data_IF_531514320073
#
_entry.id   IF_531514320073
#
_cell.length_a   1.000
_cell.length_b   1.000
_cell.length_c   1.000
_cell.angle_alpha   90.00
_cell.angle_beta   90.00
_cell.angle_gamma   90.00
#
_symmetry.space_group_name_H-M   'P 1'
#
loop_
_entity.id
_entity.type
_entity.pdbx_description
1 polymer ?
#
# COMPACT_ATOMS: atom_id res chain seq x y z
N UNK A 1 31.01 41.39 34.29
CA UNK A 1 29.94 40.17 34.41
C UNK A 1 30.82 39.20 35.64
N UNK A 2 31.23 39.48 35.91
CA UNK A 2 32.27 38.79 36.40
C UNK A 2 31.26 37.32 37.40
N UNK A 3 31.69 36.43 37.10
CA UNK A 3 30.57 35.47 37.87
C UNK A 3 29.03 35.47 37.86
N UNK A 4 28.23 35.84 36.86
CA UNK A 4 27.18 36.22 36.67
C UNK A 4 26.61 35.02 35.61
N UNK A 5 25.18 34.62 36.05
CA UNK A 5 24.47 33.65 35.25
C UNK A 5 23.45 34.18 34.43
N UNK A 6 23.89 34.74 33.18
CA UNK A 6 22.42 35.44 32.02
C UNK A 6 21.74 34.21 31.17
N UNK A 7 20.40 35.02 31.35
CA UNK A 7 19.71 33.88 30.76
C UNK A 7 19.50 34.30 29.08
N UNK A 8 19.84 33.75 27.96
CA UNK A 8 19.88 34.55 26.73
C UNK A 8 18.91 33.98 25.67
N UNK A 9 17.43 34.52 25.92
CA UNK A 9 16.00 34.03 25.73
C UNK A 9 14.92 35.58 25.39
N UNK A 10 14.49 35.30 24.47
CA UNK A 10 13.62 36.09 23.92
C UNK A 10 12.77 37.38 24.80
N UNK A 11 12.83 37.93 25.38
CA UNK A 11 11.97 38.61 26.19
C UNK A 11 10.24 38.72 26.08
N UNK A 12 9.98 38.33 24.54
CA UNK A 12 8.68 38.69 24.26
C UNK A 12 8.58 37.15 23.54
N UNK A 13 8.23 35.88 24.12
CA UNK A 13 8.08 34.70 23.60
C UNK A 13 6.72 34.52 22.46
N UNK A 14 7.04 33.97 21.26
CA UNK A 14 5.77 33.22 20.65
C UNK A 14 4.82 32.85 21.07
N UNK A 15 3.88 32.92 21.17
CA UNK A 15 2.83 31.59 21.14
C UNK A 15 3.32 30.27 20.06
N UNK A 16 2.78 29.45 20.36
CA UNK A 16 3.26 28.62 19.93
C UNK A 16 2.74 28.18 18.35
N UNK A 17 1.61 28.66 17.94
CA UNK A 17 0.86 28.60 16.34
C UNK A 17 1.42 29.72 16.01
N UNK A 18 1.88 30.91 16.00
CA UNK A 18 3.16 31.88 16.15
C UNK A 18 3.83 31.41 15.58
N UNK A 19 4.75 30.65 16.01
CA UNK A 19 6.17 29.88 15.99
C UNK A 19 5.84 29.11 14.72
N UNK A 20 4.93 28.17 14.71
CA UNK A 20 4.48 27.29 13.74
C UNK A 20 4.52 27.91 12.53
N UNK A 21 4.16 29.25 12.68
CA UNK A 21 3.15 29.81 11.11
C UNK A 21 4.60 30.78 10.33
N UNK A 22 5.61 30.77 11.62
CA UNK A 22 7.07 31.72 11.52
C UNK A 22 7.72 30.62 10.24
N UNK A 23 7.44 29.10 10.91
CA UNK A 23 8.40 28.05 10.19
C UNK A 23 7.56 27.54 8.67
N UNK A 24 6.35 27.59 8.72
CA UNK A 24 5.47 27.27 7.59
C UNK A 24 5.69 28.38 6.45
N UNK A 25 5.74 29.49 6.60
CA UNK A 25 6.50 30.49 5.42
C UNK A 25 7.76 30.52 5.45
N UNK A 26 8.61 30.07 6.29
CA UNK A 26 10.09 29.90 6.09
C UNK A 26 10.77 28.58 5.15
N UNK A 27 9.69 27.17 5.11
CA UNK A 27 9.54 26.61 4.58
C UNK A 27 8.72 26.67 3.06
N UNK A 28 8.21 27.73 2.92
CA UNK A 28 7.11 28.34 1.63
C UNK A 28 6.18 26.87 2.29
N UNK A 29 5.37 26.94 3.28
CA UNK A 29 3.84 26.41 3.52
C UNK A 29 2.69 26.63 4.10
N UNK A 30 1.97 26.03 3.39
CA UNK A 30 0.57 26.76 4.12
C UNK A 30 0.43 27.10 5.39
N UNK A 31 0.18 28.52 5.72
CA UNK A 31 0.19 28.55 7.50
C UNK A 31 -1.28 27.82 7.87
N UNK A 32 -1.13 27.75 9.38
CA UNK A 32 -2.49 27.25 10.06
C UNK A 32 -3.08 28.22 10.36
N UNK A 33 -4.24 28.09 9.85
CA UNK A 33 -5.51 28.80 9.99
C UNK A 33 -6.31 28.65 11.34
N UNK A 34 -6.58 27.05 11.65
CA UNK A 34 -7.57 26.49 12.67
C UNK A 34 -6.24 26.68 14.30
N UNK A 35 -6.92 27.81 14.47
CA UNK A 35 -6.13 27.72 16.27
C UNK A 35 -7.39 27.38 17.51
N UNK A 36 -6.93 26.31 18.20
CA UNK A 36 -7.55 26.09 19.17
C UNK A 36 -7.19 26.59 20.49
N UNK A 37 -8.08 27.39 20.99
CA UNK A 37 -7.68 27.97 22.65
C UNK A 37 -7.51 26.78 23.41
N UNK A 38 -6.40 26.98 24.17
CA UNK A 38 -5.66 25.97 24.93
C UNK A 38 -6.36 26.28 26.68
N UNK A 39 -7.07 27.20 26.15
CA UNK A 39 -7.81 27.90 27.81
C UNK A 39 -9.57 27.16 27.74
N UNK A 40 -9.56 27.04 26.45
CA UNK A 40 -10.52 25.90 26.16
C UNK A 40 -10.52 24.27 26.73
N UNK A 41 -9.35 23.75 26.72
CA UNK A 41 -8.75 22.91 27.13
C UNK A 41 -8.62 22.82 29.09
N UNK A 42 -8.13 23.71 29.43
CA UNK A 42 -7.83 24.35 30.99
C UNK A 42 -9.56 24.14 31.60
N UNK A 43 -10.88 24.00 31.05
CA UNK A 43 -12.51 24.21 31.55
C UNK A 43 -12.23 22.60 31.79
N UNK A 44 -11.84 21.85 31.82
CA UNK A 44 -12.09 20.15 31.65
C UNK A 44 -11.28 20.09 32.76
N UNK A 45 -11.65 19.40 33.70
CA UNK A 45 -11.22 18.69 34.97
C UNK A 45 -9.80 17.68 34.89
N UNK A 46 -8.90 18.13 35.42
CA UNK A 46 -7.44 17.33 34.91
C UNK A 46 -7.68 15.43 35.15
N UNK A 47 -8.65 15.35 35.73
CA UNK A 47 -8.89 14.00 35.82
C UNK A 47 -9.43 13.18 34.61
N UNK A 48 -10.63 14.24 34.00
CA UNK A 48 -11.11 13.89 32.70
C UNK A 48 -10.34 13.93 31.86
N UNK A 49 -9.28 14.74 31.58
CA UNK A 49 -8.54 15.17 30.56
C UNK A 49 -6.92 13.78 30.50
N UNK A 50 -7.17 13.52 31.56
CA UNK A 50 -5.76 12.56 31.64
C UNK A 50 -6.68 11.37 31.49
N UNK A 51 -7.93 11.08 31.53
CA UNK A 51 -8.45 9.93 31.48
C UNK A 51 -8.81 9.67 29.89
N UNK A 52 -9.52 10.92 29.63
CA UNK A 52 -9.38 10.89 27.96
C UNK A 52 -7.93 10.92 27.06
N UNK A 53 -7.04 11.57 27.62
CA UNK A 53 -5.61 11.45 26.37
C UNK A 53 -5.02 9.80 27.02
N UNK A 54 -5.63 9.18 27.65
CA UNK A 54 -5.00 7.89 28.63
C UNK A 54 -5.88 6.88 27.78
N UNK A 55 -6.89 6.85 26.47
CA UNK A 55 -7.82 5.99 25.82
C UNK A 55 -6.83 5.25 25.00
N UNK A 56 -7.00 4.67 24.79
CA UNK A 56 -5.90 3.60 23.84
C UNK A 56 -6.30 4.29 22.61
N UNK A 57 -7.75 4.62 22.09
CA UNK A 57 -7.87 5.47 20.63
C UNK A 57 -7.35 6.85 20.06
N UNK A 58 -7.00 7.70 21.42
CA UNK A 58 -6.76 8.79 21.26
C UNK A 58 -4.92 8.80 21.76
N UNK A 59 -4.83 8.14 22.22
CA UNK A 59 -2.80 8.06 22.00
C UNK A 59 -2.67 6.96 20.45
N UNK A 60 -3.18 6.30 20.46
CA UNK A 60 -2.83 5.91 18.93
C UNK A 60 -2.69 6.75 17.76
N UNK A 61 -3.94 7.67 17.88
CA UNK A 61 -4.24 8.51 16.88
C UNK A 61 -2.82 9.17 17.05
N UNK A 62 -2.72 10.29 18.25
CA UNK A 62 -1.86 10.98 18.63
C UNK A 62 -0.01 10.54 18.01
N UNK A 63 -0.17 9.16 18.20
CA UNK A 63 1.58 8.83 17.81
C UNK A 63 1.36 8.38 16.66
N UNK A 64 0.44 8.57 16.02
CA UNK A 64 0.43 8.58 14.31
C UNK A 64 0.34 9.67 13.69
N UNK A 65 0.02 11.01 14.14
CA UNK A 65 -0.18 11.80 14.06
C UNK A 65 1.26 12.44 14.04
N UNK A 66 2.04 12.02 15.02
CA UNK A 66 3.47 13.00 15.56
C UNK A 66 4.17 12.10 14.94
N UNK A 67 4.41 10.42 14.42
CA UNK A 67 4.83 10.11 13.51
C UNK A 67 4.64 10.29 12.15
N UNK A 68 3.14 10.82 11.28
CA UNK A 68 3.39 11.42 9.96
C UNK A 68 4.14 12.87 10.11
N UNK A 69 3.92 13.29 11.39
CA UNK A 69 4.77 14.78 11.36
C UNK A 69 6.21 14.77 11.80
N UNK A 70 6.92 13.12 11.70
CA UNK A 70 7.92 13.54 11.99
C UNK A 70 8.78 13.52 13.30
N UNK A 71 7.70 14.17 14.24
CA UNK A 71 8.20 14.48 15.53
C UNK A 71 8.04 13.52 16.91
N UNK A 72 9.15 13.27 17.21
CA UNK A 72 9.58 12.62 18.51
C UNK A 72 8.30 12.48 19.36
N UNK A 73 7.74 12.13 20.20
CA UNK A 73 6.71 11.62 21.32
C UNK A 73 7.06 12.80 22.44
N UNK A 74 8.79 12.73 22.47
CA UNK A 74 9.18 13.98 23.70
C UNK A 74 9.25 15.15 23.16
N UNK A 75 8.99 15.69 21.72
CA UNK A 75 8.70 17.24 21.52
C UNK A 75 7.17 17.55 22.20
N UNK A 76 6.45 16.70 22.56
CA UNK A 76 4.99 17.50 22.67
C UNK A 76 5.17 18.30 24.51
N UNK A 77 6.78 17.70 25.40
CA UNK A 77 6.33 17.83 26.68
C UNK A 77 7.57 18.97 26.37
N UNK A 78 7.91 19.43 25.79
CA UNK A 78 8.14 20.66 25.55
C UNK A 78 7.51 21.98 25.17
N UNK A 79 6.53 21.75 24.34
CA UNK A 79 5.65 22.77 23.66
C UNK A 79 4.50 22.69 24.68
N UNK A 80 4.52 22.33 25.89
CA UNK A 80 3.94 22.50 26.95
C UNK A 80 4.54 22.80 28.44
N UNK A 81 5.58 23.28 27.96
CA UNK A 81 7.08 23.43 29.35
C UNK A 81 6.37 24.94 30.32
N UNK A 82 6.24 24.74 31.51
CA UNK A 82 5.62 26.13 31.84
C UNK A 82 7.08 27.30 32.15
N UNK A 83 7.79 26.81 32.24
CA UNK A 83 8.98 27.66 32.80
C UNK A 83 9.24 29.18 31.77
N UNK A 84 9.09 30.11 32.67
CA UNK A 84 9.44 30.87 32.07
C UNK A 84 10.89 31.58 32.56
N UNK A 85 11.58 32.19 31.72
CA UNK A 85 13.01 32.90 31.95
C UNK A 85 13.24 33.80 32.48
N UNK A 86 13.82 34.29 33.38
CA UNK A 86 14.32 36.09 33.69
C UNK A 86 14.96 36.79 32.99
N UNK A 87 14.57 37.58 32.39
CA UNK A 87 15.13 38.21 31.46
C UNK A 87 15.94 39.68 31.96
N UNK A 88 16.06 39.87 33.38
CA UNK A 88 15.59 41.52 33.85
C UNK A 88 17.53 41.58 34.42
N UNK A 89 17.92 40.65 34.00
CA UNK A 89 19.38 40.30 34.86
C UNK A 89 20.16 41.16 33.50
N UNK A 90 19.70 40.19 32.20
CA UNK A 90 20.45 40.24 30.96
C UNK A 90 20.00 41.50 29.80
N UNK A 91 18.76 42.27 30.35
CA UNK A 91 18.49 43.35 29.78
C UNK A 91 19.01 44.53 30.52
N UNK A 92 19.28 44.59 31.87
CA UNK A 92 20.16 45.54 32.61
C UNK A 92 21.38 45.49 32.32
N UNK A 93 22.01 44.36 32.46
CA UNK A 93 23.51 43.87 31.51
C UNK A 93 23.89 44.88 29.99
N UNK A 94 22.63 44.75 29.49
CA UNK A 94 22.86 45.18 27.82
C UNK A 94 22.31 46.81 27.42
N UNK A 95 21.83 47.31 28.42
CA UNK A 95 21.48 48.42 29.17
C UNK A 95 21.90 49.65 27.81
N UNK A 96 21.75 50.00 26.92
CA UNK A 96 22.94 51.03 26.25
C UNK A 96 24.08 50.22 25.39
N UNK A 97 23.91 49.36 25.02
CA UNK A 97 24.23 48.68 24.13
C UNK A 97 23.21 48.43 22.58
N UNK A 98 23.71 48.30 21.99
CA UNK A 98 22.91 48.14 20.51
C UNK A 98 22.33 46.74 20.31
N UNK A 99 22.62 45.64 21.41
CA UNK A 99 22.51 44.30 21.17
C UNK A 99 21.26 43.92 21.23
N UNK A 100 20.18 43.26 20.75
CA UNK A 100 19.02 43.02 20.74
C UNK A 100 18.64 41.86 20.19
N UNK A 101 17.46 41.31 20.99
CA UNK A 101 17.84 39.44 20.21
C UNK A 101 16.49 39.94 18.97
N UNK A 102 17.05 39.27 17.58
CA UNK A 102 16.20 39.80 16.77
C UNK A 102 15.13 38.98 16.40
N UNK A 103 13.98 39.81 15.76
CA UNK A 103 12.48 39.00 15.35
C UNK A 103 13.20 37.25 14.32
N UNK A 104 12.85 36.41 15.45
CA UNK A 104 12.46 35.47 14.59
C UNK A 104 12.59 35.33 13.01
N UNK A 105 11.02 35.77 12.75
CA UNK A 105 10.46 35.94 11.45
C UNK A 105 12.09 36.46 10.26
N UNK A 106 12.92 37.00 10.65
CA UNK A 106 13.84 37.81 10.34
C UNK A 106 15.63 36.67 9.77
N UNK A 107 15.25 35.44 10.50
CA UNK A 107 16.36 34.38 10.44
C UNK A 107 15.73 32.64 10.98
N UNK A 108 14.52 32.46 10.70
CA UNK A 108 13.77 31.53 10.60
C UNK A 108 13.98 30.73 9.35
N UNK A 109 14.11 30.72 8.36
CA UNK A 109 14.41 30.71 6.96
C UNK A 109 15.81 30.03 6.80
N UNK A 110 16.70 30.70 7.67
CA UNK A 110 18.12 30.47 7.35
C UNK A 110 18.03 28.79 8.57
N UNK A 111 17.55 28.55 9.63
CA UNK A 111 17.30 27.63 10.59
C UNK A 111 16.57 26.85 9.57
N UNK A 112 15.31 26.66 8.73
CA UNK A 112 14.72 26.17 8.29
C UNK A 112 15.89 25.90 7.01
N UNK A 113 16.41 25.98 6.22
CA UNK A 113 17.37 26.34 4.81
C UNK A 113 18.53 25.21 5.65
N UNK A 114 18.78 25.28 6.76
CA UNK A 114 20.26 24.61 7.37
C UNK A 114 19.60 23.05 7.70
N UNK A 115 18.44 23.31 8.06
CA UNK A 115 17.74 21.54 8.62
C UNK A 115 17.34 21.28 7.44
N UNK A 116 16.81 21.79 6.63
CA UNK A 116 16.54 21.06 5.14
C UNK A 116 17.74 20.11 4.24
N UNK A 117 18.78 21.17 4.24
CA UNK A 117 19.89 20.78 3.85
C UNK A 117 21.04 19.47 4.96
N UNK A 118 20.50 19.29 6.10
CA UNK A 118 21.12 18.67 6.92
C UNK A 118 21.02 18.37 7.54
N UNK A 119 20.28 18.35 8.20
CA UNK A 119 19.13 17.70 9.36
C UNK A 119 18.19 16.73 9.00
N UNK A 120 17.61 17.15 7.92
CA UNK A 120 16.00 16.44 7.43
C UNK A 120 16.82 14.79 7.35
N UNK A 121 15.82 13.91 8.21
CA UNK A 121 15.74 12.81 8.18
C UNK A 121 15.85 12.05 6.82
N UNK A 122 14.84 12.80 5.85
CA UNK A 122 14.66 12.12 4.62
C UNK A 122 15.86 12.28 3.55
N UNK A 123 16.80 13.07 3.73
CA UNK A 123 18.27 13.26 3.13
C UNK A 123 19.08 12.01 3.05
N UNK A 124 18.59 10.92 4.21
CA UNK A 124 19.31 9.97 4.15
C UNK A 124 18.82 8.51 4.00
N UNK A 125 17.09 8.44 3.73
CA UNK A 125 16.73 7.61 3.61
C UNK A 125 16.24 7.66 1.89
N UNK A 126 16.61 5.97 1.42
CA UNK A 126 16.76 5.69 0.06
C UNK A 126 15.13 5.39 -0.01
N UNK A 127 14.88 6.43 -0.41
CA UNK A 127 12.98 6.17 -1.36
C UNK A 127 12.67 5.28 -2.05
N UNK A 128 14.14 4.71 -3.24
CA UNK A 128 13.67 3.83 -4.29
C UNK A 128 13.34 2.99 -3.84
N UNK A 129 12.84 1.54 -4.71
CA UNK A 129 12.41 0.36 -4.43
C UNK A 129 14.17 -0.22 -3.85
N UNK A 130 15.25 0.16 -4.06
CA UNK A 130 16.73 -0.62 -3.55
C UNK A 130 16.23 -0.49 -1.96
N UNK A 131 16.01 1.14 -1.68
CA UNK A 131 15.25 1.41 -0.51
C UNK A 131 14.94 0.59 0.81
N UNK A 132 14.07 0.19 -0.29
CA UNK A 132 12.92 -0.49 0.70
C UNK A 132 13.11 -2.23 0.96
N UNK A 133 14.18 -2.97 -0.33
CA UNK A 133 13.79 -4.14 -0.57
C UNK A 133 15.11 -4.81 -0.67
N UNK A 134 16.02 -4.13 -0.42
CA UNK A 134 17.75 -4.58 -0.67
C UNK A 134 17.80 -5.42 0.83
N UNK A 135 18.67 -6.74 0.49
CA UNK A 135 19.07 -7.64 1.59
C UNK A 135 17.18 -8.31 1.82
N UNK A 136 16.18 -7.86 1.88
CA UNK A 136 14.95 -8.47 2.69
C UNK A 136 14.62 -9.59 1.76
N UNK A 137 13.80 -10.67 2.20
CA UNK A 137 13.52 -11.75 1.67
C UNK A 137 11.85 -11.40 1.10
N UNK A 138 11.59 -11.44 -0.13
CA UNK A 138 10.28 -10.78 -1.09
C UNK A 138 10.28 -12.27 -1.45
N UNK A 139 8.72 -12.96 -1.00
CA UNK A 139 8.37 -14.33 -1.30
C UNK A 139 7.13 -13.67 -2.45
N UNK A 140 6.78 -14.38 -3.51
CA UNK A 140 6.00 -14.08 -4.61
C UNK A 140 5.58 -15.05 -5.16
N UNK A 141 4.63 -15.62 -5.00
CA UNK A 141 3.75 -16.90 -5.42
C UNK A 141 3.13 -16.25 -7.11
N UNK A 142 2.86 -17.46 -7.56
CA UNK A 142 2.85 -17.34 -9.06
C UNK A 142 4.37 -16.72 -9.79
N UNK A 143 5.35 -17.03 -9.76
CA UNK A 143 6.70 -16.06 -9.71
C UNK A 143 6.98 -16.58 -11.64
N UNK A 144 6.66 -17.43 -11.84
CA UNK A 144 7.18 -18.32 -12.85
C UNK A 144 6.58 -17.29 -14.39
N UNK A 145 5.67 -16.79 -14.04
CA UNK A 145 5.23 -16.35 -15.73
C UNK A 145 4.54 -14.89 -15.50
N UNK A 146 4.21 -13.53 -16.45
CA UNK A 146 3.46 -12.74 -16.43
C UNK A 146 3.72 -11.79 -15.16
N UNK A 147 2.77 -11.13 -14.32
CA UNK A 147 2.85 -10.44 -13.34
C UNK A 147 4.39 -10.85 -12.41
N UNK A 148 4.28 -11.80 -11.37
CA UNK A 148 4.47 -12.58 -10.51
C UNK A 148 6.34 -12.68 -11.29
N UNK A 149 6.65 -12.74 -12.49
CA UNK A 149 7.67 -13.36 -12.91
C UNK A 149 8.31 -11.42 -13.20
N UNK A 150 7.40 -10.84 -13.46
CA UNK A 150 8.06 -9.04 -14.24
C UNK A 150 8.15 -8.60 -12.20
N UNK A 151 7.50 -8.84 -11.56
CA UNK A 151 7.81 -8.56 -10.11
C UNK A 151 9.29 -8.67 -9.63
N UNK A 152 9.26 -10.28 -9.49
CA UNK A 152 10.28 -10.89 -9.34
C UNK A 152 12.25 -10.66 -10.04
N UNK A 153 11.86 -10.54 -11.07
CA UNK A 153 13.43 -9.86 -11.40
C UNK A 153 13.09 -8.00 -11.29
N UNK A 154 12.47 -7.57 -11.48
CA UNK A 154 12.59 -5.96 -10.66
C UNK A 154 12.52 -5.73 -9.30
N UNK A 155 12.28 -6.68 -8.86
CA UNK A 155 12.70 -6.47 -6.87
C UNK A 155 14.21 -7.08 -6.73
N UNK A 156 14.63 -7.90 -7.70
CA UNK A 156 15.74 -8.93 -7.82
C UNK A 156 16.82 -7.47 -8.16
N UNK A 157 16.68 -7.26 -9.86
CA UNK A 157 17.16 -6.10 -9.85
C UNK A 157 17.88 -4.77 -8.58
N UNK A 158 16.55 -4.46 -7.62
CA UNK A 158 16.78 -3.92 -6.82
C UNK A 158 17.47 -4.24 -5.24
N UNK A 159 18.15 -5.67 -5.42
CA UNK A 159 18.74 -6.13 -4.33
C UNK A 159 18.45 -7.08 -3.49
N UNK A 160 16.64 -7.36 -3.52
CA UNK A 160 16.26 -8.09 -3.13
C UNK A 160 16.73 -9.99 -2.87
N UNK A 161 16.28 -10.50 -1.69
CA UNK A 161 16.28 -12.34 -1.86
C UNK A 161 15.57 -12.58 -2.21
N UNK A 162 15.25 -12.78 -3.84
CA UNK A 162 13.95 -13.56 -4.17
C UNK A 162 13.43 -14.55 -3.99
N UNK A 163 12.23 -14.94 -3.10
CA UNK A 163 11.66 -16.36 -3.45
C UNK A 163 10.59 -16.54 -4.30
N UNK A 164 10.71 -17.14 -5.23
CA UNK A 164 9.33 -18.14 -6.41
C UNK A 164 9.10 -18.87 -6.17
N UNK A 165 7.47 -19.13 -6.08
CA UNK A 165 6.70 -19.99 -5.86
C UNK A 165 5.53 -20.38 -7.07
N UNK A 166 5.59 -21.70 -7.50
CA UNK A 166 4.74 -22.12 -8.48
C UNK A 166 4.82 -23.49 -8.65
N UNK A 167 3.62 -24.17 -9.39
CA UNK A 167 3.41 -25.45 -9.16
C UNK A 167 4.06 -26.10 -10.60
N UNK A 168 4.63 -25.50 -11.55
CA UNK A 168 5.36 -25.91 -13.20
C UNK A 168 7.24 -25.55 -12.89
N UNK A 169 7.88 -26.29 -12.77
CA UNK A 169 8.94 -26.90 -12.39
C UNK A 169 9.68 -26.09 -13.43
N UNK A 170 9.70 -26.27 -14.46
CA UNK A 170 10.18 -26.00 -15.95
C UNK A 170 10.24 -24.61 -15.70
N UNK A 171 9.28 -23.83 -16.23
CA UNK A 171 9.08 -21.99 -16.14
C UNK A 171 9.22 -21.45 -14.81
N UNK A 172 9.17 -22.18 -13.76
CA UNK A 172 9.94 -21.68 -12.54
C UNK A 172 11.54 -21.59 -12.44
N UNK A 173 11.61 -22.90 -12.66
CA UNK A 173 13.62 -22.77 -12.45
C UNK A 173 14.35 -21.61 -13.74
N UNK A 174 13.35 -21.89 -14.97
CA UNK A 174 13.71 -21.00 -15.59
C UNK A 174 13.60 -18.98 -15.90
N UNK A 175 12.35 -18.75 -14.49
CA UNK A 175 12.71 -17.49 -14.17
C UNK A 175 13.94 -17.44 -12.74
N UNK A 176 14.19 -18.41 -12.17
CA UNK A 176 15.42 -18.31 -10.79
C UNK A 176 16.47 -17.98 -11.94
N UNK A 177 16.48 -18.99 -12.69
CA UNK A 177 18.14 -18.83 -13.52
C UNK A 177 18.14 -17.70 -14.57
N UNK A 178 17.09 -16.93 -14.91
CA UNK A 178 17.22 -15.45 -15.29
C UNK A 178 17.69 -14.75 -14.45
N UNK A 179 17.32 -14.62 -13.08
CA UNK A 179 17.70 -13.75 -12.47
C UNK A 179 18.83 -13.63 -12.22
N UNK A 180 19.43 -15.46 -11.55
CA UNK A 180 20.51 -14.97 -11.42
C UNK A 180 21.57 -14.76 -12.57
N UNK A 181 21.66 -15.10 -13.27
CA UNK A 181 22.17 -14.74 -14.29
C UNK A 181 22.29 -13.24 -14.72
N UNK A 182 21.68 -12.48 -14.27
CA UNK A 182 21.15 -11.23 -14.08
C UNK A 182 22.48 -10.22 -12.79
N UNK A 183 22.88 -11.36 -12.34
CA UNK A 183 23.55 -10.88 -11.06
C UNK A 183 22.60 -11.09 -9.94
N UNK A 184 21.29 -11.64 -9.80
CA UNK A 184 19.99 -11.10 -8.46
C UNK A 184 20.76 -12.32 -7.34
N UNK A 185 19.64 -12.59 -6.42
CA UNK A 185 19.50 -13.36 -5.86
C UNK A 185 17.97 -14.26 -5.86
N UNK A 186 17.89 -15.36 -6.48
CA UNK A 186 16.79 -16.10 -6.56
C UNK A 186 16.52 -17.54 -5.82
N UNK A 187 15.64 -18.08 -4.77
CA UNK A 187 14.98 -19.09 -4.36
C UNK A 187 14.14 -19.81 -5.17
N UNK A 188 13.71 -20.48 -5.72
CA UNK A 188 12.45 -21.38 -6.23
C UNK A 188 11.56 -22.36 -5.85
N UNK A 189 10.41 -22.71 -5.12
CA UNK A 189 9.90 -23.62 -4.74
C UNK A 189 8.74 -24.00 -5.60
N UNK A 190 9.28 -25.28 -5.81
CA UNK A 190 7.91 -26.00 -6.40
C UNK A 190 6.50 -26.22 -5.22
N UNK A 191 5.51 -25.81 -5.51
CA UNK A 191 4.75 -26.02 -4.38
C UNK A 191 2.70 -26.51 -5.47
N UNK A 192 2.09 -26.89 -5.16
CA UNK A 192 1.00 -26.38 -5.64
C UNK A 192 0.06 -26.09 -4.13
N UNK A 193 -0.26 -25.10 -4.75
CA UNK A 193 -1.22 -23.45 -4.28
C UNK A 193 -2.61 -24.28 -3.87
N UNK A 194 -3.14 -25.09 -3.83
CA UNK A 194 -4.12 -25.53 -3.95
C UNK A 194 -4.24 -26.61 -2.74
N UNK A 195 -2.95 -27.42 -2.95
CA UNK A 195 -3.09 -28.43 -1.45
C UNK A 195 -2.50 -27.63 -0.27
N UNK A 196 -3.32 -27.03 0.71
CA UNK A 196 -2.91 -26.37 1.91
C UNK A 196 -1.97 -27.00 2.60
N UNK A 197 -1.69 -28.60 2.74
CA UNK A 197 -0.51 -29.06 3.18
C UNK A 197 1.27 -28.99 2.92
N UNK A 198 0.80 -28.77 1.20
CA UNK A 198 2.09 -28.48 0.62
C UNK A 198 2.52 -26.59 1.06
N UNK A 199 1.19 -25.94 0.92
CA UNK A 199 1.54 -24.85 1.67
C UNK A 199 2.19 -24.13 3.27
N UNK A 200 1.64 -25.38 3.73
CA UNK A 200 2.38 -25.94 5.35
C UNK A 200 4.00 -25.96 5.22
N UNK A 201 4.31 -27.26 4.23
CA UNK A 201 5.69 -27.56 4.10
C UNK A 201 6.14 -26.63 3.62
N UNK A 202 5.69 -25.71 2.51
CA UNK A 202 6.88 -24.74 1.47
C UNK A 202 7.23 -23.67 3.17
N UNK A 203 5.92 -23.13 3.61
CA UNK A 203 6.14 -22.24 5.38
C UNK A 203 7.52 -22.42 5.63
N UNK A 204 6.92 -23.84 6.21
CA UNK A 204 8.19 -24.56 6.95
C UNK A 204 9.52 -24.67 6.91
N UNK A 205 9.83 -24.64 5.02
CA UNK A 205 11.32 -25.20 4.75
C UNK A 205 11.73 -23.32 4.07
N UNK A 206 11.01 -22.53 4.12
CA UNK A 206 11.31 -20.91 3.52
C UNK A 206 11.68 -20.61 5.06
N UNK A 207 10.92 -20.79 6.19
CA UNK A 207 11.35 -20.31 7.53
C UNK A 207 12.37 -20.85 8.45
N UNK A 208 12.59 -21.79 7.19
CA UNK A 208 14.22 -22.64 7.97
C UNK A 208 15.36 -22.23 7.02
N UNK A 209 14.73 -22.17 6.00
CA UNK A 209 16.04 -21.62 5.45
C UNK A 209 16.61 -20.25 5.31
N UNK A 210 14.99 -19.18 5.28
CA UNK A 210 15.68 -17.69 5.28
C UNK A 210 15.36 -17.08 6.41
N UNK A 211 15.05 -17.94 7.68
CA UNK A 211 14.43 -17.32 8.62
C UNK A 211 13.06 -16.65 9.32
N UNK A 212 13.04 -15.70 7.74
CA UNK A 212 11.91 -14.86 7.73
C UNK A 212 11.49 -14.45 6.44
N UNK A 213 10.13 -13.95 6.35
CA UNK A 213 9.87 -13.10 4.94
C UNK A 213 9.55 -11.89 5.06
N UNK A 214 10.22 -11.05 4.52
CA UNK A 214 9.71 -9.73 4.91
C UNK A 214 8.69 -9.18 4.08
N UNK A 215 8.34 -9.17 3.14
CA UNK A 215 7.51 -8.61 2.16
C UNK A 215 6.89 -10.21 0.98
N UNK A 216 5.51 -10.32 1.93
CA UNK A 216 5.34 -12.00 1.09
C UNK A 216 3.96 -10.93 -0.29
N UNK A 217 3.76 -11.57 -1.80
CA UNK A 217 2.85 -11.30 -2.69
C UNK A 217 2.38 -12.10 -3.16
N UNK A 218 1.35 -11.99 -2.96
CA UNK A 218 0.45 -13.11 -3.16
C UNK A 218 -0.41 -12.76 -4.31
N UNK A 219 0.72 -13.01 -5.51
CA UNK A 219 -0.04 -13.15 -6.96
C UNK A 219 -0.55 -14.24 -7.28
N UNK A 220 -0.15 -15.38 -6.99
CA UNK A 220 -0.36 -16.70 -7.90
C UNK A 220 -2.06 -16.44 -7.65
N UNK A 221 -2.82 -17.14 -8.64
CA UNK A 221 -4.01 -16.77 -8.97
C UNK A 221 -4.79 -17.31 -9.98
N UNK A 222 -6.46 -17.31 -10.30
CA UNK A 222 -6.72 -18.31 -11.44
C UNK A 222 -8.36 -17.64 -11.28
N UNK A 223 -8.42 -17.22 -13.10
CA UNK A 223 -9.73 -16.15 -13.13
C UNK A 223 -10.53 -17.24 -13.67
N UNK A 224 -11.88 -17.41 -13.55
CA UNK A 224 -12.96 -18.41 -14.73
C UNK A 224 -14.14 -17.25 -14.86
N UNK A 225 -14.30 -16.88 -16.50
CA UNK A 225 -15.19 -16.25 -16.75
C UNK A 225 -16.42 -16.88 -17.49
N UNK A 226 -17.47 -17.12 -16.81
CA UNK A 226 -18.80 -17.65 -16.71
C UNK A 226 -19.96 -16.47 -16.19
N UNK A 227 -21.10 -16.49 -16.62
CA UNK A 227 -22.33 -16.42 -16.63
C UNK A 227 -22.87 -17.44 -15.73
N UNK A 228 -23.74 -16.64 -14.38
CA UNK A 228 -24.10 -17.21 -13.15
C UNK A 228 -24.94 -18.57 -13.81
N UNK A 229 -26.04 -18.33 -14.94
CA UNK A 229 -26.30 -19.22 -15.31
C UNK A 229 -26.56 -19.95 -16.00
N UNK A 230 -24.45 -20.04 -16.85
CA UNK A 230 -24.16 -21.44 -17.03
C UNK A 230 -23.33 -22.03 -16.13
N UNK A 231 -23.36 -22.04 -14.72
CA UNK A 231 -22.25 -22.17 -13.89
C UNK A 231 -23.32 -23.43 -12.67
N UNK A 232 -24.89 -23.30 -13.01
CA UNK A 232 -26.07 -24.12 -12.04
C UNK A 232 -25.38 -25.36 -12.16
N UNK A 233 -24.79 -25.84 -12.76
CA UNK A 233 -24.13 -27.66 -12.63
C UNK A 233 -22.51 -27.41 -12.23
N UNK A 234 -21.76 -26.58 -11.82
CA UNK A 234 -20.62 -26.45 -11.96
C UNK A 234 -19.83 -25.49 -10.40
N UNK A 235 -20.70 -26.00 -9.45
CA UNK A 235 -20.28 -25.62 -8.24
C UNK A 235 -18.76 -25.84 -8.04
N UNK A 236 -17.94 -26.33 -8.48
CA UNK A 236 -16.74 -26.82 -8.60
C UNK A 236 -15.61 -25.77 -8.95
N UNK A 237 -16.17 -24.51 -9.85
CA UNK A 237 -15.66 -23.73 -10.24
C UNK A 237 -15.42 -22.53 -9.26
N UNK A 238 -16.65 -22.45 -8.36
CA UNK A 238 -16.23 -21.42 -7.11
C UNK A 238 -15.53 -21.93 -5.68
N UNK A 239 -15.36 -23.37 -5.74
CA UNK A 239 -14.69 -24.20 -4.81
C UNK A 239 -13.14 -24.06 -5.07
N UNK A 240 -13.03 -24.23 -6.76
CA UNK A 240 -11.58 -24.29 -6.60
C UNK A 240 -11.05 -22.56 -6.64
N UNK A 241 -11.79 -21.60 -7.62
CA UNK A 241 -11.12 -20.10 -7.43
C UNK A 241 -10.91 -19.92 -6.03
N UNK A 242 -11.70 -20.31 -5.12
CA UNK A 242 -11.50 -20.09 -3.67
C UNK A 242 -10.41 -20.63 -3.12
N UNK A 243 -10.23 -22.28 -2.94
CA UNK A 243 -9.01 -22.63 -2.80
C UNK A 243 -7.71 -21.90 -3.30
N UNK A 244 -7.61 -21.66 -4.20
CA UNK A 244 -6.58 -20.87 -4.76
C UNK A 244 -6.52 -19.38 -4.51
N UNK A 245 -7.31 -18.93 -4.69
CA UNK A 245 -7.20 -17.05 -4.65
C UNK A 245 -7.21 -16.88 -3.09
N UNK A 246 -8.06 -17.48 -2.56
CA UNK A 246 -8.14 -17.01 -0.95
C UNK A 246 -7.37 -17.75 0.16
N UNK A 247 -8.06 -19.25 0.20
CA UNK A 247 -7.77 -20.21 1.44
C UNK A 247 -6.46 -20.54 1.04
N UNK A 248 -5.63 -20.66 -0.32
CA UNK A 248 -4.26 -20.75 -0.11
C UNK A 248 -2.98 -19.25 0.31
N UNK A 249 -3.81 -18.11 -0.14
CA UNK A 249 -3.36 -16.40 0.12
C UNK A 249 -3.41 -16.82 1.45
N UNK A 250 -4.57 -16.81 2.65
CA UNK A 250 -4.55 -16.68 3.76
C UNK A 250 -3.82 -17.60 4.54
N UNK A 251 -3.86 -19.10 4.05
CA UNK A 251 -2.49 -20.05 4.64
C UNK A 251 -1.13 -19.79 5.19
N UNK A 252 -0.62 -19.08 3.57
CA UNK A 252 0.89 -18.76 3.75
C UNK A 252 0.73 -17.37 4.49
N UNK A 253 -0.72 -16.66 4.51
CA UNK A 253 -0.58 -15.15 5.51
C UNK A 253 -0.06 -15.78 7.03
N UNK A 254 -0.78 -17.02 7.30
CA UNK A 254 -1.05 -17.28 8.61
C UNK A 254 0.39 -18.60 9.12
N UNK A 255 0.86 -18.86 7.55
CA UNK A 255 2.37 -19.25 8.08
C UNK A 255 3.07 -18.67 8.49
N UNK A 256 3.44 -17.27 7.67
CA UNK A 256 4.08 -16.24 7.75
C UNK A 256 3.99 -15.57 9.02
N UNK A 257 2.89 -14.66 9.07
CA UNK A 257 2.75 -13.31 10.15
C UNK A 257 3.60 -14.08 11.62
N UNK A 258 3.18 -15.27 12.15
CA UNK A 258 4.17 -14.93 13.52
C UNK A 258 5.33 -14.83 13.63
N UNK A 259 6.11 -15.02 12.14
CA UNK A 259 7.55 -14.12 12.29
C UNK A 259 7.85 -12.84 12.24
N UNK A 260 6.65 -12.11 11.10
CA UNK A 260 6.76 -10.87 11.11
C UNK A 260 6.45 -10.55 12.18
N UNK A 261 5.24 -10.36 13.24
CA UNK A 261 4.82 -10.21 14.64
C UNK A 261 6.04 -10.36 15.29
N UNK A 262 6.80 -11.58 15.64
CA UNK A 262 8.03 -11.16 16.66
C UNK A 262 8.82 -10.24 16.23
N UNK A 263 9.15 -9.68 14.79
CA UNK A 263 10.20 -8.96 14.79
C UNK A 263 9.53 -7.30 14.32
N UNK A 264 8.20 -7.02 14.97
CA UNK A 264 7.47 -6.26 14.32
C UNK A 264 7.91 -5.76 13.18
N UNK A 265 8.06 -6.20 12.08
CA UNK A 265 8.21 -5.70 10.58
C UNK A 265 7.93 -7.46 9.86
N UNK A 266 6.84 -6.40 8.95
CA UNK A 266 6.21 -7.09 7.93
C UNK A 266 5.43 -6.47 6.30
N UNK A 267 5.24 -7.03 5.60
CA UNK A 267 4.25 -6.16 4.53
C UNK A 267 3.85 -7.25 3.92
N UNK A 268 2.46 -7.45 3.61
CA UNK A 268 1.71 -8.73 2.65
C UNK A 268 1.10 -7.72 1.79
N UNK A 269 1.24 -8.15 0.36
CA UNK A 269 0.16 -7.72 -0.84
C UNK A 269 -0.31 -8.76 -0.85
N UNK A 270 -1.88 -8.27 -1.42
CA UNK A 270 -2.79 -9.39 -2.14
C UNK A 270 -2.83 -8.60 -3.40
N UNK A 271 -2.54 -9.61 -4.60
CA UNK A 271 -3.15 -8.85 -5.35
C UNK A 271 -4.47 -9.56 -6.06
N UNK A 272 -5.22 -8.74 -6.15
CA UNK A 272 -6.80 -8.26 -6.19
C UNK A 272 -7.30 -8.16 -8.10
N UNK A 273 -8.04 -7.46 -8.08
CA UNK A 273 -8.42 -6.84 -9.24
C UNK A 273 -9.27 -6.06 -9.26
N UNK A 274 -9.09 -5.34 -10.53
CA UNK A 274 -10.64 -3.82 -10.39
C UNK A 274 -11.85 -4.92 -10.39
N UNK A 275 -12.04 -5.72 -10.83
CA UNK A 275 -13.33 -6.51 -10.82
C UNK A 275 -14.06 -6.63 -9.90
N UNK A 276 -13.17 -6.71 -8.77
CA UNK A 276 -13.62 -6.48 -7.23
C UNK A 276 -14.46 -4.92 -6.82
N UNK A 277 -13.69 -3.84 -7.85
CA UNK A 277 -14.47 -2.63 -7.08
C UNK A 277 -15.09 -2.04 -8.31
N UNK A 278 -15.60 -2.92 -9.65
CA UNK A 278 -16.45 -2.74 -10.40
C UNK A 278 -18.02 -3.84 -10.52
N UNK A 279 -17.50 -5.10 -9.81
CA UNK A 279 -18.50 -6.19 -9.52
C UNK A 279 -18.75 -6.53 -10.99
N UNK A 280 -17.61 -7.11 -11.66
CA UNK A 280 -17.51 -7.24 -13.27
C UNK A 280 -18.81 -8.38 -13.18
N UNK A 281 -19.20 -8.68 -14.46
CA UNK A 281 -20.56 -9.91 -14.37
C UNK A 281 -19.58 -10.90 -15.43
N UNK A 282 -19.98 -11.90 -15.07
CA UNK A 282 -19.76 -13.50 -16.02
C UNK A 282 -18.60 -13.60 -14.82
N UNK A 283 -17.89 -12.87 -14.11
CA UNK A 283 -16.66 -13.48 -12.67
C UNK A 283 -16.86 -13.67 -11.62
N UNK A 284 -18.09 -14.25 -11.46
CA UNK A 284 -18.75 -14.38 -9.87
C UNK A 284 -17.81 -14.97 -8.60
N UNK A 285 -17.41 -16.16 -9.14
CA UNK A 285 -16.52 -17.02 -8.24
C UNK A 285 -15.34 -16.45 -8.47
N UNK A 286 -14.36 -15.51 -9.50
CA UNK A 286 -13.22 -14.81 -9.56
C UNK A 286 -13.33 -13.45 -8.25
N UNK A 287 -14.48 -13.01 -8.68
CA UNK A 287 -14.46 -11.66 -7.61
C UNK A 287 -14.72 -11.56 -6.31
N UNK A 288 -15.69 -12.80 -6.27
CA UNK A 288 -15.75 -13.48 -4.71
C UNK A 288 -15.29 -14.13 -4.32
N UNK A 289 -13.91 -14.41 -4.78
CA UNK A 289 -12.75 -14.63 -3.67
C UNK A 289 -11.65 -13.99 -4.03
N UNK A 290 -11.30 -12.74 -4.72
CA UNK A 290 -10.59 -12.02 -5.10
C UNK A 290 -10.96 -10.98 -3.92
N UNK A 291 -12.67 -10.61 -3.48
CA UNK A 291 -13.34 -10.01 -2.73
C UNK A 291 -13.29 -10.36 -0.79
N UNK A 292 -13.28 -11.63 -1.04
CA UNK A 292 -12.63 -12.43 0.60
C UNK A 292 -11.68 -11.57 0.80
N UNK A 293 -10.27 -11.98 -0.03
CA UNK A 293 -9.18 -11.88 0.14
C UNK A 293 -8.97 -10.14 0.86
N UNK A 294 -9.89 -9.16 -0.19
CA UNK A 294 -10.07 -7.86 0.18
C UNK A 294 -10.49 -7.54 1.37
N UNK A 295 -11.47 -7.84 1.55
CA UNK A 295 -12.02 -8.09 3.06
C UNK A 295 -11.12 -8.74 4.75
N UNK A 296 -10.66 -9.68 4.34
CA UNK A 296 -9.34 -9.89 5.58
C UNK A 296 -8.25 -9.07 5.32
N UNK A 297 -7.96 -8.35 3.88
CA UNK A 297 -6.68 -7.74 4.56
C UNK A 297 -7.36 -6.20 5.24
N UNK A 298 -8.37 -5.79 4.77
CA UNK A 298 -8.90 -4.76 5.91
C UNK A 298 -8.90 -4.88 6.79
N UNK A 299 -9.23 -6.11 7.76
CA UNK A 299 -9.66 -6.95 8.99
C UNK A 299 -8.27 -6.20 9.73
N UNK A 300 -7.29 -7.64 8.74
CA UNK A 300 -5.76 -7.94 9.40
C UNK A 300 -5.09 -6.31 9.49
N UNK A 301 -5.17 -5.24 8.13
CA UNK A 301 -4.47 -4.29 8.55
C UNK A 301 -4.87 -3.33 9.45
N UNK A 302 -6.24 -3.82 10.41
CA UNK A 302 -6.66 -2.84 11.52
C UNK A 302 -6.06 -3.71 12.74
N UNK A 303 -5.96 -4.89 12.31
CA UNK A 303 -5.39 -5.84 13.89
C UNK A 303 -3.98 -5.62 13.96
N UNK A 304 -3.35 -5.45 13.01
CA UNK A 304 -1.69 -5.05 12.79
C UNK A 304 -0.94 -4.31 12.73
N UNK A 305 -1.13 -3.14 12.63
CA UNK A 305 -1.24 -2.04 12.14
C UNK A 305 -0.19 -1.10 13.39
N UNK A 306 -0.55 -1.62 15.06
CA UNK A 306 0.40 -1.06 16.09
C UNK A 306 1.13 -2.40 16.01
N UNK A 307 1.77 -3.08 15.29
CA UNK A 307 2.90 -4.03 15.47
C UNK A 307 4.12 -3.80 13.93
N UNK A 308 3.53 -2.79 13.17
CA UNK A 308 4.54 -2.51 12.14
C UNK A 308 4.28 -3.58 10.96
N UNK A 309 3.11 -4.13 10.89
CA UNK A 309 3.10 -5.00 9.91
C UNK A 309 1.72 -4.10 8.97
N UNK A 310 1.81 -4.09 7.23
CA UNK A 310 0.91 -4.09 6.50
C UNK A 310 0.64 -4.36 5.37
N UNK A 311 -0.95 -4.36 5.08
CA UNK A 311 -1.49 -5.23 4.33
C UNK A 311 -1.97 -4.37 3.05
N UNK A 312 -1.44 -4.69 1.64
CA UNK A 312 -2.07 -3.90 1.09
C UNK A 312 -2.92 -4.60 0.01
N UNK A 313 -3.73 -4.17 -0.43
CA UNK A 313 -4.81 -4.63 -1.59
C UNK A 313 -4.33 -3.99 -3.03
N UNK A 314 -4.09 -4.65 -3.97
CA UNK A 314 -3.75 -4.27 -5.17
C UNK A 314 -4.96 -4.90 -6.19
N UNK A 315 -5.77 -3.66 -6.61
CA UNK A 315 -6.46 -4.00 -7.48
C UNK A 315 -6.35 -4.30 -8.57
N UNK A 316 -5.45 -4.79 -9.61
CA UNK A 316 -5.31 -4.53 -10.92
C UNK A 316 -6.22 -4.69 -11.97
N UNK A 317 -5.76 -3.69 -12.92
CA UNK A 317 -6.70 -3.91 -13.94
C UNK A 317 -6.06 -4.66 -15.04
N UNK A 318 -6.86 -4.92 -16.26
CA UNK A 318 -6.64 -6.16 -17.16
C UNK A 318 -5.06 -5.71 -17.49
N UNK A 319 -4.42 -7.75 -17.20
CA UNK A 319 -2.77 -7.47 -17.56
C UNK A 319 -2.71 -8.50 -18.91
N UNK A 320 -1.73 -8.43 -19.62
CA UNK A 320 -1.65 -9.17 -20.88
C UNK A 320 -0.80 -10.63 -20.75
N UNK A 321 -1.11 -11.30 -19.95
CA UNK A 321 -0.43 -12.59 -19.42
C UNK A 321 -1.91 -13.83 -19.82
N UNK A 322 -0.97 -15.02 -19.73
CA UNK A 322 -1.36 -16.40 -19.89
C UNK A 322 -2.63 -16.64 -19.66
N UNK A 323 -2.86 -16.08 -18.34
CA UNK A 323 -4.35 -15.95 -17.80
C UNK A 323 -5.42 -15.38 -18.59
N UNK A 324 -5.36 -14.63 -19.46
CA UNK A 324 -6.39 -13.94 -20.29
C UNK A 324 -6.37 -14.27 -21.93
N UNK A 325 -4.93 -14.98 -22.18
CA UNK A 325 -5.06 -15.33 -23.49
C UNK A 325 -6.08 -15.99 -24.03
N UNK A 326 -7.21 -16.95 -23.39
CA UNK A 326 -8.14 -17.65 -24.10
C UNK A 326 -9.70 -16.53 -24.59
N UNK A 327 -9.19 -15.84 -24.16
CA UNK A 327 -10.59 -14.38 -24.25
C UNK A 327 -10.28 -13.66 -25.29
N UNK A 328 -10.05 -14.09 -26.45
CA UNK A 328 -9.76 -12.77 -27.64
C UNK A 328 -10.41 -11.39 -27.60
N UNK A 329 -11.45 -11.13 -26.90
CA UNK A 329 -11.93 -10.04 -26.86
C UNK A 329 -11.50 -9.13 -26.24
N UNK A 330 -10.11 -9.69 -25.26
CA UNK A 330 -9.31 -8.52 -24.22
C UNK A 330 -7.93 -8.57 -25.52
N UNK A 331 -7.83 -8.48 -26.77
CA UNK A 331 -6.74 -8.15 -27.76
C UNK A 331 -7.51 -6.85 -27.88
N UNK A 332 -8.49 -6.51 -28.13
CA UNK A 332 -9.13 -5.08 -28.60
C UNK A 332 -9.37 -4.21 -27.25
N UNK A 333 -9.29 -4.78 -26.01
CA UNK A 333 -9.32 -3.52 -24.55
C UNK A 333 -8.02 -3.25 -23.95
N UNK A 334 -8.15 -2.14 -23.97
CA UNK A 334 -6.57 -1.29 -22.91
C UNK A 334 -6.29 -2.39 -21.90
N UNK A 335 -4.92 -2.88 -21.94
CA UNK A 335 -4.55 -3.66 -20.98
C UNK A 335 -3.11 -3.05 -20.91
N UNK A 336 -2.72 -3.52 -19.46
CA UNK A 336 -1.36 -3.13 -19.03
C UNK A 336 -0.39 -4.64 -19.49
N UNK A 337 1.09 -4.21 -19.87
CA UNK A 337 2.02 -5.09 -19.72
C UNK A 337 2.47 -6.05 -18.53
N UNK A 338 2.85 -7.11 -18.07
CA UNK A 338 3.04 -7.16 -16.73
C UNK A 338 4.22 -6.56 -16.29
N UNK A 339 4.71 -5.87 -17.25
CA UNK A 339 5.86 -5.11 -16.57
C UNK A 339 5.51 -3.77 -15.83
N UNK A 340 4.65 -3.21 -16.18
CA UNK A 340 3.69 -1.83 -16.24
C UNK A 340 2.65 -2.47 -14.88
N UNK A 341 2.10 -3.96 -14.68
CA UNK A 341 1.68 -4.02 -13.60
C UNK A 341 2.62 -4.33 -12.34
N UNK A 342 3.87 -4.66 -12.78
CA UNK A 342 4.85 -4.98 -11.66
C UNK A 342 5.15 -3.59 -11.06
N UNK A 343 4.84 -2.76 -11.82
CA UNK A 343 5.09 -1.03 -10.83
C UNK A 343 3.88 -0.86 -10.01
N UNK A 344 2.54 -1.16 -10.16
CA UNK A 344 1.75 -1.25 -9.44
C UNK A 344 2.09 -1.69 -8.19
N UNK A 345 2.50 -2.98 -8.26
CA UNK A 345 2.95 -3.69 -7.15
C UNK A 345 4.81 -3.16 -6.02
N UNK A 346 5.70 -2.67 -6.97
CA UNK A 346 6.74 -1.53 -6.96
C UNK A 346 6.08 -0.30 -5.85
N UNK A 347 5.16 -0.03 -6.48
CA UNK A 347 4.21 1.25 -5.87
C UNK A 347 3.89 0.55 -4.51
N UNK A 348 3.45 -0.34 -4.64
CA UNK A 348 2.78 -0.92 -3.22
C UNK A 348 3.88 -1.15 -2.01
N UNK A 349 4.91 -1.79 -2.60
CA UNK A 349 6.43 -1.90 -1.57
C UNK A 349 6.60 -0.57 -1.40
N UNK A 350 6.90 0.34 -1.61
CA UNK A 350 7.72 1.59 -1.32
C UNK A 350 6.48 2.34 -0.29
N UNK A 351 5.52 2.49 -0.71
CA UNK A 351 4.37 3.54 -0.29
C UNK A 351 3.65 3.07 0.65
N UNK A 352 3.32 1.82 0.61
CA UNK A 352 2.66 0.81 1.85
C UNK A 352 1.07 1.29 1.93
N UNK A 353 0.61 1.63 1.30
CA UNK A 353 -1.08 1.98 0.77
C UNK A 353 -1.50 0.86 1.71
N UNK A 354 -3.16 1.18 1.90
CA UNK A 354 -3.72 0.02 2.16
C UNK A 354 -4.60 -0.82 0.84
N UNK A 355 -4.64 0.42 -0.37
CA UNK A 355 -5.07 -0.31 -1.49
C UNK A 355 -4.24 0.96 -2.71
N UNK A 356 -4.13 0.40 -3.54
CA UNK A 356 -3.33 0.50 -5.14
C UNK A 356 -4.54 0.10 -5.93
N UNK A 357 -5.03 1.33 -6.59
CA UNK A 357 -6.17 0.95 -7.62
C UNK A 357 -6.01 1.86 -8.54
N UNK A 358 -6.94 1.83 -9.53
CA UNK A 358 -6.66 2.55 -11.21
C UNK A 358 -7.53 3.87 -10.85
N UNK A 359 -8.04 4.99 -11.61
CA UNK A 359 -8.95 5.92 -11.56
C UNK A 359 -10.00 5.49 -11.69
N UNK A 360 -10.16 4.59 -12.87
CA UNK A 360 -11.32 3.90 -13.30
C UNK A 360 -11.64 3.04 -11.95
N UNK A 361 -10.75 2.32 -11.49
CA UNK A 361 -11.77 1.40 -10.17
C UNK A 361 -12.25 1.90 -9.48
N UNK A 362 -11.49 3.01 -8.85
CA UNK A 362 -12.12 3.61 -7.50
C UNK A 362 -13.61 4.39 -8.15
N UNK A 363 -13.32 4.63 -9.33
CA UNK A 363 -15.05 5.53 -10.10
C UNK A 363 -15.70 4.82 -10.31
N UNK A 364 -15.58 3.65 -10.67
CA UNK A 364 -16.76 2.46 -10.57
C UNK A 364 -17.30 2.60 -8.91
N UNK A 365 -16.19 2.09 -8.23
CA UNK A 365 -16.43 1.70 -6.76
C UNK A 365 -17.32 2.88 -6.01
N UNK A 366 -17.06 4.16 -6.57
CA UNK A 366 -17.17 5.39 -6.07
C UNK A 366 -18.98 5.74 -6.68
N UNK A 367 -19.32 5.06 -8.03
CA UNK A 367 -20.14 5.16 -8.53
C UNK A 367 -21.86 4.23 -8.11
N UNK A 368 -20.65 3.50 -8.24
CA UNK A 368 -21.90 1.98 -7.13
C UNK A 368 -22.42 2.64 -5.64
N UNK A 369 -21.44 3.10 -5.18
CA UNK A 369 -21.80 3.39 -3.38
C UNK A 369 -22.82 4.29 -3.78
N UNK A 370 -22.69 5.04 -4.39
CA UNK A 370 -23.83 6.80 -4.74
C UNK A 370 -24.76 6.84 -5.17
N UNK A 371 -24.37 5.78 -6.59
CA UNK A 371 -26.09 6.11 -7.34
C UNK A 371 -25.77 4.30 -7.87
N UNK A 372 -26.22 3.17 -6.72
CA UNK A 372 -26.12 1.98 -7.09
C UNK A 372 -26.79 1.76 -8.14
N UNK A 373 -28.53 1.69 -8.68
CA UNK A 373 -29.49 1.61 -9.97
C UNK A 373 -28.71 2.31 -11.10
N UNK A 374 -28.31 3.51 -11.14
CA UNK A 374 -26.99 3.69 -12.08
C UNK A 374 -26.42 2.76 -12.41
N UNK A 375 -25.64 2.20 -12.02
CA UNK A 375 -24.50 1.72 -12.03
C UNK A 375 -25.01 -0.09 -12.28
N UNK A 376 -26.12 -0.62 -11.85
CA UNK A 376 -27.15 -1.94 -12.12
C UNK A 376 -27.26 -1.70 -13.42
N UNK A 377 -28.02 -0.14 -13.82
CA UNK A 377 -28.29 -0.48 -15.60
C UNK A 377 -26.76 -0.37 -16.46
N UNK A 378 -25.82 0.32 -15.98
CA UNK A 378 -24.61 0.24 -16.42
C UNK A 378 -24.00 -1.16 -16.90
N UNK A 379 -24.08 -2.12 -15.71
CA UNK A 379 -23.65 -3.14 -15.76
C UNK A 379 -24.43 -4.17 -16.61
N UNK A 380 -25.67 -4.06 -16.31
CA UNK A 380 -26.40 -5.12 -17.22
C UNK A 380 -26.21 -4.85 -18.62
N UNK A 381 -26.49 -3.68 -19.23
CA UNK A 381 -25.74 -3.56 -20.45
C UNK A 381 -24.57 -3.77 -20.96
N UNK A 382 -23.80 -3.53 -19.59
CA UNK A 382 -21.98 -4.49 -20.51
C UNK A 382 -22.31 -6.03 -20.54
N UNK A 383 -22.80 -6.21 -19.93
CA UNK A 383 -23.19 -7.99 -19.56
C UNK A 383 -23.88 -8.24 -20.78
N UNK A 384 -25.07 -7.83 -21.48
CA UNK A 384 -25.96 -8.07 -22.89
C UNK A 384 -24.56 -7.50 -23.88
N UNK A 385 -23.94 -6.70 -23.80
CA UNK A 385 -22.82 -6.53 -25.15
C UNK A 385 -21.47 -7.64 -25.26
N UNK A 386 -21.59 -8.34 -24.42
CA UNK A 386 -20.45 -9.25 -24.05
C UNK A 386 -21.25 -10.25 -23.79
N UNK A 387 -21.53 -11.02 -24.73
CA UNK A 387 -21.77 -12.83 -24.43
C UNK A 387 -21.00 -13.50 -24.16
N UNK A 388 -21.58 -14.39 -23.59
CA UNK A 388 -20.40 -15.86 -23.28
C UNK A 388 -19.74 -16.37 -24.35
N UNK A 389 -18.02 -16.63 -23.92
CA UNK A 389 -16.98 -17.13 -24.93
C UNK A 389 -17.77 -18.25 -25.11
N UNK A 390 -17.16 -19.35 -26.61
CA UNK A 390 -17.72 -20.33 -26.93
C UNK A 390 -16.84 -21.63 -25.87
N UNK A 391 -15.87 -21.39 -25.05
CA UNK A 391 -15.46 -22.15 -23.95
C UNK A 391 -15.71 -22.13 -22.67
N UNK A 392 -17.14 -20.65 -22.28
CA UNK A 392 -17.99 -20.81 -21.44
C UNK A 392 -19.11 -21.53 -21.50
N UNK A 393 -19.55 -21.96 -23.03
CA UNK A 393 -20.39 -22.31 -23.05
C UNK A 393 -20.33 -23.76 -23.70
N UNK A 394 -18.91 -24.50 -23.58
CA UNK A 394 -18.05 -26.01 -23.60
C UNK A 394 -17.80 -25.97 -24.78
N UNK A 395 -17.97 -25.04 -26.17
CA UNK A 395 -18.25 -24.99 -27.53
C UNK A 395 -16.48 -24.89 -27.69
N UNK A 396 -15.97 -26.21 -27.66
CA UNK A 396 -14.56 -26.45 -28.68
C UNK A 396 -14.01 -26.21 -29.80
N UNK A 397 -15.26 -26.02 -31.04
CA UNK A 397 -14.86 -25.90 -31.97
C UNK A 397 -15.35 -24.45 -32.71
N UNK A 398 -16.18 -23.91 -31.70
CA UNK A 398 -16.21 -22.33 -32.12
C UNK A 398 -15.08 -21.10 -31.44
N UNK A 399 -14.05 -21.94 -30.72
CA UNK A 399 -13.20 -21.19 -30.43
C UNK A 399 -12.15 -20.60 -31.28
N UNK A 400 -12.46 -21.28 -32.64
CA UNK A 400 -11.64 -20.48 -34.04
C UNK A 400 -11.67 -19.37 -34.88
N UNK A 401 -13.24 -19.05 -34.63
CA UNK A 401 -13.85 -18.22 -35.35
C UNK A 401 -14.67 -17.09 -34.57
N UNK A 402 -14.71 -16.44 -33.34
CA UNK A 402 -15.17 -16.12 -32.83
C UNK A 402 -14.74 -14.47 -33.26
N UNK A 403 -15.21 -13.41 -34.08
CA UNK A 403 -15.00 -12.55 -34.45
C UNK A 403 -15.59 -11.53 -33.56
N UNK A 404 -15.00 -10.02 -32.97
CA UNK A 404 -15.65 -9.32 -31.98
C UNK A 404 -16.91 -8.78 -32.96
N UNK A 405 -17.98 -8.47 -32.14
CA UNK A 405 -19.01 -7.62 -32.66
C UNK A 405 -18.88 -6.12 -33.06
N UNK A 406 -19.59 -5.77 -33.31
CA UNK A 406 -20.12 -4.01 -33.98
C UNK A 406 -19.80 -3.02 -32.90
N UNK A 407 -20.68 -3.37 -31.92
CA UNK A 407 -20.41 -2.99 -30.41
C UNK A 407 -19.53 -3.00 -29.39
N UNK A 408 -18.57 -4.42 -29.83
CA UNK A 408 -16.88 -4.95 -29.46
C UNK A 408 -16.35 -4.08 -29.61
N UNK A 409 -15.91 -3.25 -31.28
CA UNK A 409 -15.37 -2.34 -31.75
C UNK A 409 -15.83 -1.21 -31.03
N UNK A 410 -17.17 -0.83 -31.33
CA UNK A 410 -17.19 0.36 -31.01
C UNK A 410 -16.84 0.57 -29.73
N UNK A 411 -17.10 -0.57 -28.24
CA UNK A 411 -16.95 -0.18 -27.21
C UNK A 411 -15.05 -0.14 -26.87
N UNK A 412 -14.69 -1.06 -27.83
CA UNK A 412 -13.14 -0.77 -27.78
C UNK A 412 -12.54 0.61 -28.56
N UNK A 413 -13.29 0.81 -29.38
CA UNK A 413 -12.41 2.11 -29.85
C UNK A 413 -12.77 3.38 -28.92
N UNK A 414 -14.12 3.55 -28.33
CA UNK A 414 -14.04 4.60 -27.07
C UNK A 414 -13.30 4.20 -26.04
N UNK A 415 -12.80 3.59 -25.41
CA UNK A 415 -11.61 2.63 -24.39
C UNK A 415 -10.35 3.18 -24.74
N UNK A 416 -10.01 3.76 -26.10
CA UNK A 416 -8.54 4.16 -26.49
C UNK A 416 -8.37 5.28 -26.12
N UNK A 417 -7.72 5.58 -25.42
CA UNK A 417 -7.09 6.72 -24.53
C UNK A 417 -7.80 6.44 -23.26
N UNK A 418 -8.07 5.77 -22.54
CA UNK A 418 -8.42 5.53 -21.29
C UNK A 418 -7.40 5.15 -20.42
N UNK A 419 -6.40 5.41 -19.86
CA UNK A 419 -5.09 4.95 -19.29
C UNK A 419 -5.07 4.61 -17.71
N UNK A 420 -4.92 3.62 -17.15
CA UNK A 420 -5.46 2.71 -16.30
C UNK A 420 -4.78 3.55 -15.34
#
# INVERSE_FOLDING_TARGET
LDGGCFHLVDPEPMRFGELMNTFCRAAHAPEMTMRLDARMLAVVPGAVRSAVTNLPPVKRFTSMLLRDLKLPPATLSFITYPTRFDTRVVERALKGSKIEVPELDAYAWRIWDYWERHLDPDLFIDRTLRGHVSNKVVLITGGSSGIGKATAIKVADAGAKVVIVARGEEELFRTRDEILAAGGKCWAYTCDLTDLSSCDALVKTVLDEHKAVDILVNNAGRSIRRSVELSYDRFHDYERTMQLNYFASLRLIMGFLPAMTQRRRGQVINISSIGVLASSARFSAYVASKAALDAFSRCAQAEFSGKNITFTTVNMPLVKTPMIAPTKMYDSVPTLSPEEAADLIVKAIIERPSRVATRMGIFAATLNAVAPKAYEVIMNTAFEMFPDSAAAKGDRKALKDEKPTNEQVAFAALMRGVHW
#
